data_IF_256250211447
#
_entry.id   IF_256250211447
#
_cell.length_a   1.000
_cell.length_b   1.000
_cell.length_c   1.000
_cell.angle_alpha   90.00
_cell.angle_beta   90.00
_cell.angle_gamma   90.00
#
_symmetry.space_group_name_H-M   'P 1'
#
loop_
_entity.id
_entity.type
_entity.pdbx_description
1 polymer ?
#
# COMPACT_ATOMS: atom_id res chain seq x y z
N UNK A 1 8.81 -5.44 -0.81
CA UNK A 1 10.07 -5.00 -1.21
C UNK A 1 10.64 -3.99 -0.39
N UNK A 2 11.45 -4.82 0.03
CA UNK A 2 13.17 -4.22 0.63
C UNK A 2 14.16 -4.59 -0.22
N UNK A 3 15.16 -3.26 -0.02
CA UNK A 3 16.62 -3.20 -0.60
C UNK A 3 16.35 -2.84 -2.02
N UNK A 4 15.10 -3.04 -3.17
CA UNK A 4 14.98 -3.22 -4.41
C UNK A 4 14.39 -1.99 -4.66
N UNK A 5 14.27 -0.94 -3.90
CA UNK A 5 13.13 0.78 -4.15
C UNK A 5 14.28 0.99 -5.14
N UNK A 6 15.24 1.15 -5.29
CA UNK A 6 15.86 2.00 -5.87
C UNK A 6 16.04 1.41 -7.43
N UNK A 7 16.43 0.40 -7.41
CA UNK A 7 16.46 -0.58 -8.56
C UNK A 7 15.23 -0.63 -9.77
N UNK A 8 14.28 -0.76 -8.39
CA UNK A 8 12.57 -0.75 -9.76
C UNK A 8 12.16 0.91 -9.99
N UNK A 9 12.87 1.54 -9.18
CA UNK A 9 12.19 3.13 -9.67
C UNK A 9 13.04 3.56 -10.86
N UNK A 10 14.84 2.94 -11.16
CA UNK A 10 15.21 2.98 -11.82
C UNK A 10 14.65 2.85 -12.88
N UNK A 11 14.39 0.98 -12.91
CA UNK A 11 14.20 0.67 -14.10
C UNK A 11 13.19 1.25 -14.94
N UNK A 12 12.16 1.73 -13.79
CA UNK A 12 10.78 2.33 -14.38
C UNK A 12 11.03 3.65 -15.43
N UNK A 13 12.46 4.61 -14.80
CA UNK A 13 12.47 5.90 -15.12
C UNK A 13 12.92 5.64 -16.33
N UNK A 14 14.14 4.75 -16.56
CA UNK A 14 14.58 4.18 -17.70
C UNK A 14 13.71 4.21 -18.71
N UNK A 15 12.95 3.44 -18.54
CA UNK A 15 11.61 3.27 -19.69
C UNK A 15 10.81 4.19 -20.36
N UNK A 16 11.05 5.44 -19.38
CA UNK A 16 10.34 6.55 -19.56
C UNK A 16 8.75 6.46 -19.47
N UNK A 17 8.24 5.42 -18.99
CA UNK A 17 6.72 5.03 -18.64
C UNK A 17 6.21 5.58 -17.53
N UNK A 18 4.57 5.57 -17.71
CA UNK A 18 3.91 6.21 -16.75
C UNK A 18 3.98 4.64 -15.84
N UNK A 19 4.29 4.50 -14.59
CA UNK A 19 3.23 3.67 -13.90
C UNK A 19 2.12 3.03 -13.45
N UNK A 20 1.54 3.79 -14.25
CA UNK A 20 -0.01 3.94 -14.21
C UNK A 20 -0.04 2.03 -14.05
N UNK A 21 -0.99 1.71 -13.15
CA UNK A 21 -1.36 -0.12 -13.26
C UNK A 21 -0.06 -1.19 -12.38
N UNK A 22 0.93 -0.23 -12.25
CA UNK A 22 1.48 -0.75 -11.31
C UNK A 22 1.62 -0.52 -9.42
N UNK A 23 1.68 -1.65 -8.94
CA UNK A 23 1.08 -2.01 -7.73
C UNK A 23 2.47 -2.28 -7.15
N UNK A 24 2.98 -1.21 -6.07
CA UNK A 24 4.08 -1.81 -5.17
C UNK A 24 3.69 -2.64 -3.85
N UNK A 25 3.54 -3.92 -4.23
CA UNK A 25 3.55 -4.82 -3.15
C UNK A 25 4.22 -4.57 -1.85
N UNK A 26 3.54 -4.83 -0.43
CA UNK A 26 4.13 -4.67 0.43
C UNK A 26 5.38 -3.46 0.83
N UNK A 27 4.25 -2.35 0.59
CA UNK A 27 5.14 -1.01 0.49
C UNK A 27 5.33 -0.47 1.91
N UNK A 28 6.71 -0.06 2.28
CA UNK A 28 7.16 0.54 3.61
C UNK A 28 7.85 1.33 3.85
N UNK A 29 8.90 1.90 2.65
CA UNK A 29 9.64 2.84 2.43
C UNK A 29 9.28 4.05 2.40
N UNK A 30 8.96 4.65 3.44
CA UNK A 30 8.81 6.55 3.08
C UNK A 30 9.63 7.24 2.49
N UNK A 31 10.75 7.16 2.53
CA UNK A 31 11.53 7.97 1.24
C UNK A 31 11.01 7.75 0.04
N UNK A 32 10.52 7.07 -0.38
CA UNK A 32 10.20 6.10 -2.05
C UNK A 32 9.06 6.52 -2.30
N UNK A 33 8.04 7.17 -1.21
CA UNK A 33 6.97 7.38 -1.54
C UNK A 33 6.41 8.34 -2.54
N UNK A 34 7.06 9.70 -2.40
CA UNK A 34 7.12 10.60 -3.81
C UNK A 34 7.89 10.19 -4.64
N UNK A 35 8.54 9.73 -4.88
CA UNK A 35 9.05 9.05 -6.23
C UNK A 35 8.36 8.39 -7.08
N UNK A 36 7.58 7.36 -6.29
CA UNK A 36 6.85 6.50 -7.22
C UNK A 36 5.76 6.75 -7.34
N UNK A 37 5.02 8.02 -6.07
CA UNK A 37 3.54 8.65 -6.35
C UNK A 37 3.52 9.35 -8.08
N UNK A 38 5.00 10.14 -7.83
CA UNK A 38 5.21 11.47 -9.08
C UNK A 38 4.86 10.23 -10.44
N UNK A 39 5.25 8.75 -10.64
CA UNK A 39 5.27 8.07 -11.71
C UNK A 39 4.15 7.60 -12.27
N UNK A 40 3.10 7.88 -10.49
CA UNK A 40 1.52 7.32 -10.78
C UNK A 40 1.26 5.81 -9.70
N UNK A 41 2.52 5.43 -9.53
CA UNK A 41 2.44 4.00 -8.52
C UNK A 41 0.99 3.78 -7.71
N UNK A 42 0.56 2.83 -7.77
CA UNK A 42 -0.09 2.15 -6.40
C UNK A 42 0.25 1.57 -5.38
N UNK A 43 0.40 1.96 -4.06
CA UNK A 43 1.01 1.44 -2.88
C UNK A 43 0.24 0.47 -2.01
N UNK A 44 0.73 -0.63 -2.31
CA UNK A 44 0.04 -1.88 -1.99
C UNK A 44 0.79 -2.40 0.20
N UNK A 45 -0.24 -2.11 0.70
CA UNK A 45 0.33 -2.17 2.36
C UNK A 45 -0.35 -3.83 2.55
N UNK A 46 0.72 -4.27 3.19
CA UNK A 46 0.31 -5.78 3.99
C UNK A 46 0.39 -5.65 5.38
N UNK A 47 0.08 -6.91 6.15
CA UNK A 47 -0.13 -6.73 7.63
C UNK A 47 1.20 -6.88 8.25
N UNK A 48 2.19 -7.61 7.26
CA UNK A 48 3.59 -6.84 7.74
C UNK A 48 4.15 -5.89 8.11
N UNK A 49 3.24 -4.45 7.64
CA UNK A 49 3.47 -3.16 8.41
C UNK A 49 2.94 -2.83 9.43
N UNK A 50 2.24 -3.56 10.37
CA UNK A 50 1.78 -3.50 11.73
C UNK A 50 2.94 -3.85 12.59
N UNK A 51 3.62 -4.53 12.38
CA UNK A 51 5.54 -4.85 13.26
C UNK A 51 5.69 -3.71 13.22
N UNK A 52 5.53 -2.73 12.46
CA UNK A 52 6.51 -1.17 12.60
C UNK A 52 5.84 -0.50 13.76
N UNK A 53 6.12 0.47 14.23
CA UNK A 53 5.33 1.58 15.26
C UNK A 53 4.58 2.38 14.86
N UNK A 54 3.49 2.18 15.35
CA UNK A 54 2.65 3.21 14.99
C UNK A 54 3.04 4.75 14.15
N UNK A 55 3.29 5.31 15.09
CA UNK A 55 4.26 6.60 14.45
C UNK A 55 4.74 6.35 13.03
N UNK A 56 5.38 5.27 12.79
CA UNK A 56 5.84 4.94 11.49
C UNK A 56 4.85 4.97 10.10
N UNK A 57 3.90 3.82 10.51
CA UNK A 57 2.95 3.94 10.36
C UNK A 57 1.92 4.70 9.90
N UNK A 58 1.51 5.24 10.69
CA UNK A 58 0.74 6.68 10.40
C UNK A 58 1.30 7.53 9.44
N UNK A 59 2.54 8.12 9.44
CA UNK A 59 3.61 8.81 8.21
C UNK A 59 3.04 7.76 6.95
N UNK A 60 3.42 6.81 7.08
CA UNK A 60 3.42 5.97 5.64
C UNK A 60 2.03 6.53 4.87
N UNK A 61 1.20 6.36 5.84
CA UNK A 61 -0.54 6.37 5.47
C UNK A 61 -0.55 7.92 5.29
N UNK A 62 -0.13 8.79 5.76
CA UNK A 62 -0.42 10.20 5.47
C UNK A 62 0.22 10.99 4.24
N UNK A 63 1.60 10.06 3.67
CA UNK A 63 1.90 10.57 2.34
C UNK A 63 1.76 9.93 1.23
N UNK A 64 0.40 8.70 1.65
CA UNK A 64 -0.01 8.25 0.28
C UNK A 64 -1.67 8.55 0.69
N UNK A 65 -1.50 8.85 -0.83
CA UNK A 65 -2.70 9.46 -1.28
C UNK A 65 -3.98 8.23 -1.01
N UNK A 66 -5.26 9.18 -0.77
CA UNK A 66 -6.46 7.62 -0.40
C UNK A 66 -6.61 7.24 -1.87
N UNK A 67 -6.07 7.57 -3.03
CA UNK A 67 -6.67 7.19 -4.41
C UNK A 67 -5.57 6.29 -4.77
N UNK A 68 -4.42 6.35 -4.00
CA UNK A 68 -3.09 5.30 -4.56
C UNK A 68 -3.02 3.89 -3.04
N UNK A 69 -3.95 4.18 -2.48
CA UNK A 69 -3.82 3.16 -1.43
C UNK A 69 -4.75 1.93 -1.71
N UNK A 70 -3.63 0.76 -1.75
CA UNK A 70 -4.73 -0.60 -1.25
C UNK A 70 -3.89 -1.40 -0.07
N UNK A 71 -4.89 -2.43 0.36
CA UNK A 71 -4.32 -3.53 1.43
C UNK A 71 -4.90 -4.65 1.18
N UNK A 72 -3.68 -5.59 1.40
CA UNK A 72 -3.24 -6.97 0.73
C UNK A 72 -2.77 -7.84 2.03
N UNK A 73 -3.79 -9.09 1.79
CA UNK A 73 -3.60 -10.14 2.93
C UNK A 73 -2.52 -10.53 3.47
N UNK A 74 -1.43 -10.95 2.76
CA UNK A 74 -0.20 -11.82 2.42
C UNK A 74 -0.59 -13.16 2.15
N UNK A 75 -1.88 -13.35 2.14
CA UNK A 75 -2.49 -14.61 1.66
C UNK A 75 -1.47 -15.36 0.32
N UNK A 76 -0.87 -16.82 0.52
CA UNK A 76 -1.49 -18.00 1.12
C UNK A 76 -0.23 -18.18 2.21
N UNK A 77 0.33 -17.02 2.13
CA UNK A 77 1.48 -17.17 3.51
C UNK A 77 0.84 -17.69 4.85
N UNK A 78 -0.51 -16.86 5.09
CA UNK A 78 -0.72 -17.15 6.45
C UNK A 78 -2.05 -17.33 5.91
N UNK A 79 -2.67 -18.61 4.93
CA UNK A 79 -4.09 -18.69 4.75
C UNK A 79 -5.04 -19.58 5.36
N UNK A 80 -4.51 -19.65 6.51
CA UNK A 80 -6.14 -20.07 7.46
C UNK A 80 -5.63 -18.74 8.63
N UNK A 81 -5.38 -17.95 8.47
CA UNK A 81 -5.74 -16.56 9.15
C UNK A 81 -6.79 -15.45 8.11
N UNK A 82 -7.46 -16.30 7.10
CA UNK A 82 -8.38 -15.21 6.13
C UNK A 82 -9.18 -14.38 7.05
N UNK A 83 -9.47 -14.40 8.44
CA UNK A 83 -10.13 -13.26 8.78
C UNK A 83 -9.30 -12.52 8.99
N UNK A 84 -8.43 -12.33 9.24
CA UNK A 84 -7.08 -11.44 9.22
C UNK A 84 -7.11 -10.41 8.34
N UNK A 85 -7.96 -9.89 7.49
CA UNK A 85 -7.93 -9.35 6.51
C UNK A 85 -9.02 -8.15 6.63
N UNK A 86 -10.17 -8.44 7.63
CA UNK A 86 -11.20 -7.39 8.19
C UNK A 86 -10.42 -6.49 9.59
N UNK A 87 -9.36 -7.52 10.26
CA UNK A 87 -8.95 -7.04 11.62
C UNK A 87 -7.72 -6.20 11.28
N UNK A 88 -7.09 -6.60 10.52
CA UNK A 88 -5.83 -5.78 8.99
C UNK A 88 -6.68 -3.95 8.96
N UNK A 89 -7.93 -4.25 8.29
CA UNK A 89 -8.80 -3.55 7.70
C UNK A 89 -8.88 -2.16 8.96
N UNK A 90 -9.07 -2.90 10.23
CA UNK A 90 -9.44 -2.38 11.49
C UNK A 90 -8.18 -1.76 12.19
N UNK A 91 -7.21 -2.06 12.08
CA UNK A 91 -5.98 -1.61 12.67
C UNK A 91 -5.45 -0.25 11.85
N UNK A 92 -5.51 -0.85 10.51
CA UNK A 92 -5.28 0.13 9.39
C UNK A 92 -5.60 1.76 9.52
N UNK A 93 -7.32 1.54 9.65
CA UNK A 93 -8.54 2.74 9.82
C UNK A 93 -8.15 3.11 11.16
N UNK A 94 -7.88 2.34 12.81
CA UNK A 94 -7.60 3.06 13.24
C UNK A 94 -6.22 4.10 13.79
N UNK A 95 -5.05 3.60 13.05
CA UNK A 95 -3.68 4.29 12.94
C UNK A 95 -4.36 5.48 11.97
N UNK A 96 -4.98 5.29 10.84
CA UNK A 96 -5.13 6.74 9.84
C UNK A 96 -6.29 7.47 10.56
N UNK A 97 -7.27 7.09 11.29
CA UNK A 97 -8.36 7.73 12.29
C UNK A 97 -9.75 7.59 11.05
N UNK A 98 -10.20 6.91 10.58
CA UNK A 98 -11.43 7.02 10.03
C UNK A 98 -11.97 5.26 10.05
N UNK A 99 -13.48 5.42 10.07
CA UNK A 99 -14.09 4.07 9.98
C UNK A 99 -13.51 3.37 8.85
N UNK A 100 -13.32 2.17 9.15
CA UNK A 100 -12.78 0.93 8.65
C UNK A 100 -13.62 0.60 8.03
N UNK A 101 -15.53 0.86 7.39
CA UNK A 101 -15.87 0.74 6.59
C UNK A 101 -15.21 1.61 5.14
N UNK A 102 -15.04 2.79 6.00
CA UNK A 102 -14.51 3.94 4.71
C UNK A 102 -13.36 2.95 4.47
N UNK A 103 -12.49 3.12 4.78
CA UNK A 103 -11.14 2.62 3.99
C UNK A 103 -11.12 1.39 3.56
N UNK A 104 -12.35 0.48 3.88
CA UNK A 104 -12.17 -0.77 3.49
C UNK A 104 -12.79 -0.34 1.44
N UNK A 105 -13.81 0.82 1.78
CA UNK A 105 -14.46 0.70 0.06
C UNK A 105 -13.45 1.95 -0.64
N UNK A 106 -12.98 2.69 0.20
CA UNK A 106 -11.87 3.72 -0.57
C UNK A 106 -10.80 2.44 -1.86
N UNK A 107 -10.14 1.13 -0.60
CA UNK A 107 -8.86 0.35 -0.72
C UNK A 107 -9.64 -0.22 -1.92
N UNK A 108 -11.08 -0.97 -2.37
CA UNK A 108 -11.75 -2.00 -2.78
C UNK A 108 -11.90 -0.91 -4.53
N UNK A 109 -12.64 0.23 -4.20
CA UNK A 109 -12.47 1.41 -5.59
C UNK A 109 -11.12 0.70 -5.90
N UNK A 110 -10.30 1.90 -5.60
CA UNK A 110 -8.95 1.82 -5.86
C UNK A 110 -8.27 0.28 -6.58
N UNK A 111 -8.74 -0.75 -6.22
CA UNK A 111 -8.39 -1.76 -6.88
C UNK A 111 -8.84 -2.23 -8.10
N UNK A 112 -10.61 -1.93 -8.18
CA UNK A 112 -11.23 -1.84 -9.47
C UNK A 112 -10.75 -0.88 -10.46
N UNK A 113 -10.63 0.53 -10.38
CA UNK A 113 -9.64 1.16 -11.00
C UNK A 113 -8.32 0.52 -11.45
N UNK A 114 -7.37 0.17 -10.73
CA UNK A 114 -6.52 -0.10 -11.24
C UNK A 114 -6.71 -1.42 -12.08
N UNK A 115 -7.29 -2.71 -11.96
CA UNK A 115 -7.48 -3.84 -12.71
C UNK A 115 -8.38 -3.42 -13.83
N UNK A 116 -9.32 -2.56 -13.81
CA UNK A 116 -10.38 -2.56 -14.63
C UNK A 116 -10.01 -1.78 -15.77
#
# INVERSE_FOLDING_TARGET
>A
MVGAEKQVLDAIRTHGRSCRGIILHSFSSESYVKPFLDLGCMFSLSPRILARSKDKVRRLLDLIPDDRLLLESDAPHQGRFFTGMGDFVRSMADVKGCPPYDLARNTYENLERTVG
#
